data_IF_280159480643
#
_entry.id   IF_280159480643
#
_cell.length_a   1.000
_cell.length_b   1.000
_cell.length_c   1.000
_cell.angle_alpha   90.00
_cell.angle_beta   90.00
_cell.angle_gamma   90.00
#
_symmetry.space_group_name_H-M   'P 1'
#
loop_
_entity.id
_entity.type
_entity.pdbx_description
1 polymer ?
#
# COMPACT_ATOMS: atom_id res chain seq x y z
N UNK A 1 -74.50 31.12 5.39
CA UNK A 1 -73.36 30.73 4.33
C UNK A 1 -72.11 31.41 4.43
N UNK A 2 -71.29 30.44 4.52
CA UNK A 2 -69.71 30.78 5.23
C UNK A 2 -68.87 29.41 4.50
N UNK A 3 -68.23 30.10 3.57
CA UNK A 3 -67.45 28.88 2.48
C UNK A 3 -65.84 28.86 3.39
N UNK A 4 -66.11 27.50 3.67
CA UNK A 4 -64.56 27.29 4.27
C UNK A 4 -63.27 27.22 3.19
N UNK A 5 -62.56 27.67 3.42
CA UNK A 5 -61.35 27.86 2.49
C UNK A 5 -60.65 26.08 2.95
N UNK A 6 -60.05 25.73 1.46
CA UNK A 6 -59.33 24.28 1.74
C UNK A 6 -57.53 24.77 2.32
N UNK A 7 -57.33 24.30 3.02
CA UNK A 7 -55.70 24.39 3.11
C UNK A 7 -54.78 23.61 3.13
N UNK A 8 -53.97 24.00 2.42
CA UNK A 8 -53.08 23.23 1.12
C UNK A 8 -51.72 23.04 2.30
N UNK A 9 -51.75 21.54 2.28
CA UNK A 9 -50.74 20.83 3.07
C UNK A 9 -48.97 21.39 2.86
N UNK A 10 -48.55 22.06 3.32
CA UNK A 10 -47.04 23.04 2.93
C UNK A 10 -46.02 21.73 3.39
N UNK A 11 -46.96 20.92 4.40
CA UNK A 11 -45.82 19.78 5.44
C UNK A 11 -44.96 18.72 4.29
N UNK A 12 -45.80 18.19 3.42
CA UNK A 12 -45.20 17.00 2.76
C UNK A 12 -44.43 17.43 1.65
N UNK A 13 -43.92 18.55 0.89
CA UNK A 13 -43.26 19.19 0.12
C UNK A 13 -41.79 18.94 0.39
N UNK A 14 -41.67 19.46 2.00
CA UNK A 14 -40.62 20.10 2.57
C UNK A 14 -40.28 18.63 2.91
N UNK A 15 -40.59 17.92 3.67
CA UNK A 15 -40.02 16.32 3.76
C UNK A 15 -39.70 15.31 2.78
N UNK A 16 -40.56 15.54 1.59
CA UNK A 16 -39.61 14.87 0.31
C UNK A 16 -38.37 15.67 -0.44
N UNK A 17 -38.24 16.70 -0.07
CA UNK A 17 -36.92 17.43 -0.35
C UNK A 17 -35.96 17.48 0.57
N UNK A 18 -35.98 17.27 1.51
CA UNK A 18 -35.25 17.30 2.51
C UNK A 18 -34.73 15.58 2.61
N UNK A 19 -35.66 14.51 1.88
CA UNK A 19 -35.01 13.16 2.23
C UNK A 19 -34.22 12.84 0.63
N UNK A 20 -34.98 13.56 -0.06
CA UNK A 20 -33.65 13.70 -1.92
C UNK A 20 -32.81 14.39 -1.51
N UNK A 21 -32.40 15.20 -0.81
CA UNK A 21 -31.31 15.95 -0.74
C UNK A 21 -30.14 14.92 0.29
N UNK A 22 -31.07 14.58 1.48
CA UNK A 22 -30.09 13.59 2.12
C UNK A 22 -29.65 12.41 1.55
N UNK A 23 -30.25 11.43 0.92
CA UNK A 23 -30.28 10.47 -0.01
C UNK A 23 -29.10 10.42 -1.24
N UNK A 24 -28.84 11.92 -1.54
CA UNK A 24 -28.28 12.67 -2.87
C UNK A 24 -26.42 12.80 -2.19
N UNK A 25 -27.14 13.21 -0.71
CA UNK A 25 -25.57 13.63 -0.12
C UNK A 25 -24.74 12.38 0.49
N UNK A 26 -25.63 10.93 0.88
CA UNK A 26 -24.96 9.84 1.28
C UNK A 26 -24.37 9.27 0.25
N UNK A 27 -25.20 9.39 -1.21
CA UNK A 27 -24.55 8.76 -2.50
C UNK A 27 -23.63 8.87 -2.74
N UNK A 28 -22.91 10.76 -2.93
CA UNK A 28 -21.91 11.45 -3.16
C UNK A 28 -20.79 10.93 -2.12
N UNK A 29 -20.91 10.83 -0.81
CA UNK A 29 -20.22 10.00 0.50
C UNK A 29 -19.69 8.33 0.13
N UNK A 30 -20.72 7.92 -0.61
CA UNK A 30 -20.70 6.44 -1.00
C UNK A 30 -19.60 6.19 -2.21
N UNK A 31 -19.41 7.31 -3.63
CA UNK A 31 -18.32 7.17 -4.54
C UNK A 31 -17.58 7.62 -4.36
N UNK A 32 -17.19 8.80 -3.09
CA UNK A 32 -16.06 9.35 -2.87
C UNK A 32 -14.95 8.49 -2.24
N UNK A 33 -15.84 6.90 -1.80
CA UNK A 33 -14.96 6.03 -0.89
C UNK A 33 -14.46 4.98 -1.79
N UNK A 34 -14.54 4.62 -2.74
CA UNK A 34 -14.26 3.79 -4.24
C UNK A 34 -13.14 4.57 -4.66
N UNK A 35 -12.68 5.57 -4.94
CA UNK A 35 -11.75 6.54 -5.45
C UNK A 35 -10.31 5.98 -4.82
N UNK A 36 -10.54 5.94 -3.31
CA UNK A 36 -9.22 5.92 -2.53
C UNK A 36 -8.27 4.43 -2.51
N UNK A 37 -9.19 3.86 -2.65
CA UNK A 37 -9.11 2.21 -3.21
C UNK A 37 -8.40 2.21 -4.54
N UNK A 38 -8.22 2.69 -5.45
CA UNK A 38 -7.49 2.77 -6.50
C UNK A 38 -6.03 2.74 -6.56
N UNK A 39 -5.83 2.16 -7.18
CA UNK A 39 -4.19 2.16 -7.16
C UNK A 39 -3.66 3.66 -7.94
N UNK A 40 -2.16 4.02 -7.24
CA UNK A 40 -1.99 5.16 -7.71
C UNK A 40 -2.03 5.59 -9.36
N UNK A 41 -2.43 6.81 -10.08
CA UNK A 41 -2.04 6.85 -11.36
C UNK A 41 -1.01 7.36 -12.16
N UNK A 42 -0.19 7.20 -11.23
CA UNK A 42 1.52 7.64 -11.50
C UNK A 42 2.17 6.48 -10.52
N UNK A 43 3.05 5.77 -10.62
CA UNK A 43 3.53 4.82 -9.53
C UNK A 43 5.10 5.02 -9.77
N UNK A 44 5.36 6.22 -10.97
CA UNK A 44 6.79 6.44 -10.71
C UNK A 44 7.13 7.72 -10.54
N UNK A 45 5.87 8.71 -9.24
CA UNK A 45 5.96 9.35 -8.83
C UNK A 45 5.56 9.09 -7.78
N UNK A 46 6.61 9.58 -6.41
CA UNK A 46 6.24 9.95 -5.19
C UNK A 46 5.30 10.92 -4.45
N UNK A 47 5.68 11.94 -5.56
CA UNK A 47 4.96 13.48 -4.97
C UNK A 47 3.13 13.09 -5.34
N UNK A 48 2.78 12.89 -6.60
CA UNK A 48 1.91 12.43 -7.17
C UNK A 48 1.23 11.59 -6.23
N UNK A 49 2.03 10.21 -5.89
CA UNK A 49 1.43 9.64 -4.89
C UNK A 49 0.93 9.69 -4.07
N UNK A 50 1.76 10.37 -3.56
CA UNK A 50 1.62 11.14 -1.58
C UNK A 50 0.45 12.40 -1.98
N UNK A 51 0.54 12.93 -3.18
CA UNK A 51 -0.96 13.81 -3.38
C UNK A 51 -1.71 13.34 -3.41
N UNK A 52 -2.31 11.78 -4.16
CA UNK A 52 -3.41 11.16 -4.25
C UNK A 52 -3.60 10.77 -2.90
N UNK A 53 -2.74 9.85 -2.35
CA UNK A 53 -3.00 9.54 -0.94
C UNK A 53 -2.44 9.79 0.09
N UNK A 54 -2.98 11.44 0.95
CA UNK A 54 -2.57 11.89 1.78
C UNK A 54 -2.25 10.89 2.98
N UNK A 55 -3.37 9.77 3.15
CA UNK A 55 -2.94 8.83 4.33
C UNK A 55 -1.82 8.19 4.27
N UNK A 56 -1.94 7.54 2.82
CA UNK A 56 -0.12 6.92 2.76
C UNK A 56 1.23 7.59 3.51
N UNK A 57 1.05 8.85 2.77
CA UNK A 57 2.19 9.64 3.57
C UNK A 57 2.62 9.40 4.86
N UNK A 58 1.02 9.27 5.51
CA UNK A 58 1.53 9.82 7.02
C UNK A 58 1.81 8.11 7.82
N UNK A 59 1.30 7.12 6.66
CA UNK A 59 1.61 5.61 7.51
C UNK A 59 2.94 5.58 7.08
N UNK A 60 4.01 5.89 5.59
CA UNK A 60 5.10 5.79 5.51
C UNK A 60 5.98 6.50 6.60
N UNK A 61 5.98 7.47 6.85
CA UNK A 61 6.35 8.05 7.56
C UNK A 61 6.42 7.62 9.31
N UNK A 62 5.24 7.11 9.58
CA UNK A 62 5.34 6.49 10.92
C UNK A 62 5.65 4.97 10.77
N UNK A 63 5.80 4.45 9.09
CA UNK A 63 6.61 2.97 9.68
C UNK A 63 7.96 3.51 9.93
N UNK A 64 8.62 4.50 8.59
CA UNK A 64 10.17 5.04 8.78
C UNK A 64 10.10 5.14 9.91
N UNK A 65 9.48 6.29 10.96
CA UNK A 65 9.99 6.10 12.42
C UNK A 65 9.75 5.32 13.43
N UNK A 66 9.40 4.12 12.78
CA UNK A 66 9.03 3.41 14.31
C UNK A 66 10.35 1.93 14.03
N UNK A 67 10.80 2.67 12.09
CA UNK A 67 11.62 0.61 11.68
C UNK A 67 13.14 1.44 11.24
N UNK A 68 13.17 2.82 11.60
CA UNK A 68 14.17 3.34 10.89
C UNK A 68 14.73 2.65 9.55
N UNK A 69 13.75 2.83 8.72
CA UNK A 69 14.26 2.52 7.14
C UNK A 69 13.47 3.50 6.18
N UNK A 70 14.22 4.73 5.42
CA UNK A 70 13.20 5.54 4.97
C UNK A 70 12.21 5.00 4.02
N UNK A 71 11.40 6.09 4.13
CA UNK A 71 9.56 5.77 3.42
C UNK A 71 10.34 5.31 2.06
N UNK A 72 11.16 6.79 1.29
CA UNK A 72 11.81 6.10 -0.34
C UNK A 72 11.33 4.46 -0.62
N UNK A 73 12.46 3.54 0.47
CA UNK A 73 12.80 2.41 0.40
C UNK A 73 11.69 1.22 0.45
N UNK A 74 10.86 1.69 1.58
CA UNK A 74 9.27 0.64 1.84
C UNK A 74 8.57 0.79 0.54
N UNK A 75 8.48 2.67 0.23
CA UNK A 75 7.62 2.81 -0.78
C UNK A 75 8.14 1.95 -2.17
N UNK A 76 9.53 1.85 -2.70
CA UNK A 76 10.42 1.18 -3.70
C UNK A 76 9.77 -0.34 -3.70
N UNK A 77 10.18 -1.04 -2.47
CA UNK A 77 9.87 -2.56 -2.17
C UNK A 77 8.35 -2.92 -2.79
N UNK A 78 7.21 -1.85 -1.74
CA UNK A 78 5.76 -2.24 -2.15
C UNK A 78 5.87 -1.95 -3.70
N UNK A 79 5.92 -0.90 -4.54
CA UNK A 79 5.98 -0.76 -5.83
C UNK A 79 6.79 -1.96 -6.59
N UNK A 80 8.10 -2.71 -5.84
CA UNK A 80 8.58 -3.69 -6.57
C UNK A 80 7.02 -5.15 -6.30
N UNK A 81 7.24 -5.11 -5.70
CA UNK A 81 6.14 -6.60 -5.27
C UNK A 81 5.00 -6.60 -5.26
N UNK A 82 4.13 -5.90 -5.29
CA UNK A 82 2.44 -4.84 -6.25
C UNK A 82 2.34 -4.00 -7.19
N UNK A 83 3.35 -3.23 -7.53
CA UNK A 83 2.90 -1.90 -8.10
C UNK A 83 1.61 -0.89 -7.66
N UNK A 84 2.09 -1.08 -6.29
CA UNK A 84 0.66 -0.54 -5.50
C UNK A 84 -0.79 -1.20 -5.67
N UNK A 85 -0.75 -2.34 -6.28
CA UNK A 85 -2.13 -3.02 -6.47
C UNK A 85 -2.22 -3.52 -4.91
N UNK A 86 -3.37 -3.32 -4.63
CA UNK A 86 -4.19 -3.36 -3.34
C UNK A 86 -4.37 -5.77 -3.22
N UNK A 87 -4.90 -6.17 -4.10
CA UNK A 87 -4.89 -7.48 -4.36
C UNK A 87 -4.38 -8.27 -5.07
N UNK A 88 -3.08 -7.27 -5.09
CA UNK A 88 -1.76 -8.30 -6.03
C UNK A 88 -1.60 -9.91 -5.50
N UNK A 89 -1.44 -11.20 -6.36
CA UNK A 89 -1.22 -12.03 -6.30
C UNK A 89 -0.57 -12.90 -7.38
N UNK A 90 0.42 -13.77 -6.70
CA UNK A 90 0.89 -14.43 -8.21
C UNK A 90 0.60 -15.33 -9.10
N UNK A 91 0.47 -14.85 -10.46
CA UNK A 91 -0.10 -15.56 -11.84
C UNK A 91 -0.53 -17.03 -11.01
N UNK A 92 -1.83 -18.04 -11.40
CA UNK A 92 -1.79 -19.58 -11.04
C UNK A 92 -0.87 -19.82 -12.49
N UNK A 93 -0.07 -21.03 -11.80
CA UNK A 93 0.88 -22.27 -12.70
C UNK A 93 -0.59 -22.65 -13.56
N UNK A 94 0.21 -22.96 -14.91
CA UNK A 94 -0.67 -23.65 -15.77
C UNK A 94 -0.38 -25.23 -16.19
N UNK A 95 -1.26 -25.86 -15.93
CA UNK A 95 -0.94 -27.46 -16.34
C UNK A 95 -1.31 -27.63 -17.73
N UNK A 96 0.06 -28.31 -18.40
CA UNK A 96 -0.13 -28.42 -20.39
C UNK A 96 -0.24 -27.13 -20.62
N UNK A 97 0.69 -25.57 -19.89
CA UNK A 97 1.01 -24.87 -20.76
C UNK A 97 -0.34 -23.66 -20.91
N UNK A 98 -1.72 -24.33 -20.31
CA UNK A 98 -3.06 -23.92 -20.68
C UNK A 98 -4.13 -23.97 -19.87
N UNK A 99 -4.16 -25.08 -18.63
CA UNK A 99 -5.20 -24.71 -17.78
C UNK A 99 -5.09 -24.18 -16.44
N UNK A 100 -5.30 -23.27 -16.20
CA UNK A 100 -5.27 -22.10 -14.88
C UNK A 100 -5.03 -23.44 -13.62
N UNK A 101 -4.33 -23.54 -12.59
CA UNK A 101 -4.40 -24.45 -11.47
C UNK A 101 -4.02 -23.39 -10.34
N UNK A 102 -3.41 -23.93 -9.41
CA UNK A 102 -3.27 -23.83 -8.17
C UNK A 102 -1.73 -22.36 -8.60
N UNK A 103 -2.10 -21.51 -7.03
CA UNK A 103 -0.81 -20.47 -7.33
C UNK A 103 0.09 -21.19 -6.77
N UNK A 104 1.40 -20.72 -7.05
CA UNK A 104 2.63 -21.46 -6.52
C UNK A 104 2.58 -20.77 -4.99
N UNK A 105 2.27 -20.00 -4.44
CA UNK A 105 2.56 -19.25 -2.82
C UNK A 105 1.26 -18.84 -2.70
N UNK A 106 1.64 -18.16 -1.41
CA UNK A 106 -0.05 -17.45 -0.35
C UNK A 106 0.52 -16.27 -0.71
N UNK A 107 1.72 -15.37 -1.28
CA UNK A 107 2.08 -14.06 -1.34
C UNK A 107 0.48 -13.33 -2.25
N UNK A 108 0.13 -12.61 -0.69
CA UNK A 108 -0.75 -11.49 -1.29
C UNK A 108 -0.44 -9.95 -0.95
N UNK A 109 -1.85 -9.29 -1.57
CA UNK A 109 -1.64 -8.06 -1.46
C UNK A 109 -0.32 -7.14 -1.19
N UNK A 110 -0.71 -5.52 -0.55
CA UNK A 110 0.56 -4.80 -1.24
C UNK A 110 1.75 -5.07 -0.76
N UNK A 111 2.01 -5.96 0.19
CA UNK A 111 3.67 -6.66 0.72
C UNK A 111 3.99 -7.86 0.03
N UNK A 112 2.92 -8.23 -0.99
CA UNK A 112 3.31 -10.19 -1.02
C UNK A 112 3.60 -10.93 -0.19
N UNK A 113 3.20 -10.89 1.00
CA UNK A 113 3.98 -11.60 1.96
C UNK A 113 3.17 -12.65 2.02
N UNK A 114 3.74 -13.95 2.69
CA UNK A 114 3.42 -15.42 2.52
C UNK A 114 2.17 -15.55 3.84
N UNK A 115 1.65 -16.46 4.36
CA UNK A 115 0.77 -16.72 5.60
C UNK A 115 1.54 -16.84 6.26
N UNK A 116 2.49 -17.78 6.45
CA UNK A 116 3.49 -17.82 7.54
C UNK A 116 4.32 -16.40 8.16
N UNK A 117 5.36 -15.84 6.84
CA UNK A 117 5.38 -14.03 7.70
C UNK A 117 4.80 -13.26 8.06
N UNK A 118 3.26 -13.24 7.32
CA UNK A 118 2.62 -12.42 8.01
C UNK A 118 1.89 -13.05 9.41
N UNK A 119 1.98 -13.97 9.47
CA UNK A 119 1.48 -14.62 11.00
C UNK A 119 2.05 -13.72 12.22
N UNK A 120 3.72 -14.38 11.86
CA UNK A 120 4.72 -14.27 12.45
C UNK A 120 4.40 -12.58 13.08
N UNK A 121 4.51 -11.88 12.07
CA UNK A 121 4.38 -10.23 12.09
C UNK A 121 3.41 -9.98 12.60
N UNK A 122 1.79 -10.12 12.64
CA UNK A 122 0.78 -9.92 13.43
C UNK A 122 0.98 -10.44 14.89
N UNK A 123 1.62 -11.72 15.46
CA UNK A 123 2.09 -11.84 16.75
C UNK A 123 3.03 -11.22 17.22
N UNK A 124 4.32 -11.26 17.01
CA UNK A 124 5.13 -10.46 17.38
C UNK A 124 5.15 -8.64 17.83
N UNK A 125 4.39 -8.19 16.63
CA UNK A 125 3.66 -6.69 16.54
C UNK A 125 2.41 -6.64 17.46
N UNK A 126 1.57 -8.03 18.13
CA UNK A 126 0.54 -7.75 18.61
C UNK A 126 -0.75 -6.88 18.04
N UNK A 127 -0.48 -7.72 16.32
CA UNK A 127 -1.75 -6.67 15.57
C UNK A 127 -2.33 -8.27 14.65
N UNK A 128 -3.45 -8.43 15.33
CA UNK A 128 -4.61 -10.09 15.51
C UNK A 128 -5.22 -9.39 14.42
N UNK A 129 -5.48 -8.51 14.07
CA UNK A 129 -6.51 -7.60 12.89
C UNK A 129 -5.76 -7.14 11.84
N UNK A 130 -4.70 -7.13 11.38
CA UNK A 130 -3.35 -6.39 10.15
C UNK A 130 -3.79 -7.08 9.47
N UNK A 131 -4.15 -6.59 8.18
CA UNK A 131 -4.62 -7.30 6.97
C UNK A 131 -3.84 -6.62 5.75
N UNK A 132 -3.07 -7.27 4.99
CA UNK A 132 -2.58 -7.27 3.60
C UNK A 132 -2.98 -6.79 2.65
N UNK A 133 -4.34 -6.28 2.25
CA UNK A 133 -4.52 -5.30 1.41
C UNK A 133 -4.74 -4.17 1.75
N UNK A 134 -4.74 -3.74 3.05
CA UNK A 134 -4.80 -2.26 3.86
C UNK A 134 -3.01 -2.00 3.70
N UNK A 135 -3.23 -0.62 2.80
CA UNK A 135 -1.72 -0.47 2.42
C UNK A 135 -0.93 0.02 4.30
N UNK A 136 -1.43 0.48 5.30
CA UNK A 136 -0.97 1.11 6.53
C UNK A 136 -0.62 -0.05 7.23
N UNK A 137 -1.16 -1.58 7.08
CA UNK A 137 -0.94 -2.44 7.78
C UNK A 137 0.61 -3.09 6.78
N UNK A 138 0.50 -3.48 5.53
CA UNK A 138 1.19 -3.69 4.46
C UNK A 138 2.39 -2.60 4.82
N UNK A 139 2.72 -1.81 4.70
CA UNK A 139 4.00 -0.50 5.47
C UNK A 139 4.41 -0.98 6.23
N UNK A 140 4.11 -1.46 7.39
CA UNK A 140 4.66 -1.23 8.56
C UNK A 140 4.99 -3.06 8.69
N UNK A 141 4.32 -4.09 8.12
CA UNK A 141 4.85 -5.06 7.80
C UNK A 141 6.12 -5.46 6.94
N UNK A 142 6.10 -4.01 5.91
CA UNK A 142 7.93 -4.21 5.39
C UNK A 142 9.16 -3.18 5.70
N UNK A 143 8.24 -2.48 6.52
CA UNK A 143 9.52 -1.95 7.48
C UNK A 143 10.01 -2.60 8.90
N UNK A 144 9.20 -3.63 9.44
CA UNK A 144 9.08 -4.74 10.70
C UNK A 144 10.31 -5.58 10.08
N UNK A 145 9.82 -6.06 8.80
CA UNK A 145 10.59 -7.17 7.58
C UNK A 145 12.15 -7.08 7.59
N UNK A 146 12.79 -5.44 6.98
CA UNK A 146 13.55 -4.62 6.95
C UNK A 146 14.40 -4.79 8.41
N UNK A 147 13.82 -4.18 9.14
CA UNK A 147 14.42 -4.24 10.55
C UNK A 147 15.49 -4.79 10.94
N UNK A 148 14.44 -5.82 10.38
CA UNK A 148 14.82 -7.38 11.56
C UNK A 148 15.62 -8.14 10.38
N UNK A 149 15.79 -8.02 9.53
CA UNK A 149 16.59 -8.12 8.23
C UNK A 149 18.17 -7.34 8.23
N UNK A 150 17.97 -5.99 7.97
CA UNK A 150 19.24 -5.32 8.75
C UNK A 150 19.91 -5.74 9.78
N UNK A 151 19.37 -5.66 11.04
CA UNK A 151 19.67 -6.20 12.05
C UNK A 151 20.61 -7.77 11.98
N UNK A 152 19.94 -8.75 11.48
CA UNK A 152 20.13 -10.40 11.53
C UNK A 152 21.08 -10.85 10.56
N UNK A 153 20.93 -9.86 8.96
CA UNK A 153 22.08 -10.06 8.15
C UNK A 153 23.10 -9.27 8.02
N UNK A 154 23.27 -8.05 9.46
CA UNK A 154 24.43 -7.01 8.87
C UNK A 154 24.48 -5.98 7.47
N UNK A 155 22.56 -5.79 7.02
CA UNK A 155 22.69 -4.86 6.01
C UNK A 155 22.41 -3.65 6.22
N UNK A 156 23.12 -2.98 6.27
CA UNK A 156 22.55 -1.20 6.10
C UNK A 156 21.61 -1.04 5.86
N UNK A 157 20.95 -0.27 6.38
CA UNK A 157 19.12 0.25 6.63
C UNK A 157 19.49 1.13 5.54
N UNK A 158 20.10 1.79 4.84
CA UNK A 158 20.75 3.09 3.50
C UNK A 158 20.77 1.99 2.56
N UNK A 159 21.07 0.21 2.41
CA UNK A 159 21.12 -0.08 1.77
C UNK A 159 20.04 -1.22 0.76
N UNK A 160 19.12 -0.38 -0.36
CA UNK A 160 17.94 -0.53 -0.20
C UNK A 160 18.04 -1.91 -1.24
N UNK A 161 18.67 -2.30 -2.14
CA UNK A 161 19.12 -3.08 -2.75
C UNK A 161 19.70 -4.63 -2.19
N UNK A 162 20.40 -4.48 -0.79
CA UNK A 162 20.87 -5.88 -0.42
C UNK A 162 19.33 -5.74 0.70
N UNK A 163 18.98 -4.75 0.97
CA UNK A 163 17.66 -4.93 1.67
C UNK A 163 16.35 -5.57 1.20
N UNK A 164 16.19 -5.38 -0.16
CA UNK A 164 15.49 -6.29 -1.35
C UNK A 164 15.75 -7.47 -1.08
N UNK A 165 16.87 -8.02 -1.82
CA UNK A 165 17.37 -9.34 -1.50
C UNK A 165 17.14 -9.89 0.04
N UNK A 166 17.17 -9.44 1.01
CA UNK A 166 16.52 -10.46 1.92
C UNK A 166 15.50 -10.17 1.87
N UNK A 167 14.53 -9.17 1.49
CA UNK A 167 13.28 -9.39 1.65
C UNK A 167 12.69 -10.97 0.72
N UNK A 168 12.82 -10.60 -0.73
CA UNK A 168 12.98 -11.56 -1.59
C UNK A 168 12.77 -12.71 -1.63
N UNK A 169 14.66 -13.15 -1.08
CA UNK A 169 15.00 -14.30 -1.06
C UNK A 169 14.97 -14.95 0.56
N UNK A 170 14.57 -14.14 1.64
CA UNK A 170 14.29 -14.51 2.69
C UNK A 170 15.74 -14.09 3.41
N UNK A 171 16.03 -14.05 4.96
CA UNK A 171 17.11 -13.74 5.33
C UNK A 171 17.73 -15.22 5.15
N UNK A 172 18.00 -16.29 5.60
CA UNK A 172 18.90 -17.63 5.61
C UNK A 172 18.76 -17.48 4.38
N UNK A 173 18.35 -17.48 2.72
CA UNK A 173 18.65 -17.76 2.06
C UNK A 173 19.54 -16.41 0.95
N UNK A 174 19.55 -15.43 1.85
CA UNK A 174 20.00 -13.97 1.60
C UNK A 174 21.81 -14.45 2.23
N UNK A 175 21.76 -15.23 3.37
CA UNK A 175 22.98 -15.39 3.85
C UNK A 175 23.81 -16.40 3.40
N UNK A 176 23.04 -17.51 2.98
CA UNK A 176 23.32 -19.03 2.20
C UNK A 176 23.50 -18.46 0.22
N UNK A 177 23.77 -16.85 0.25
CA UNK A 177 24.15 -16.23 -0.86
C UNK A 177 23.05 -16.92 -2.21
N UNK A 178 21.82 -17.41 -2.10
CA UNK A 178 21.01 -17.90 -2.78
C UNK A 178 20.64 -16.88 -4.15
N UNK A 179 20.79 -15.78 -4.09
CA UNK A 179 20.25 -14.63 -4.57
C UNK A 179 21.33 -14.49 -5.86
N UNK A 180 22.60 -14.87 -5.80
CA UNK A 180 23.85 -14.69 -6.83
C UNK A 180 23.76 -14.76 -8.06
N UNK A 181 22.99 -16.04 -8.46
CA UNK A 181 23.03 -16.51 -9.50
C UNK A 181 21.74 -16.21 -10.35
N UNK A 182 20.61 -15.97 -9.47
CA UNK A 182 19.36 -15.43 -10.11
C UNK A 182 19.26 -13.76 -10.63
N UNK A 183 19.42 -13.86 -12.00
CA UNK A 183 19.59 -12.80 -12.64
C UNK A 183 18.04 -12.01 -12.73
N UNK A 184 16.85 -12.78 -12.63
CA UNK A 184 16.07 -11.66 -12.31
C UNK A 184 15.85 -11.12 -10.82
N UNK A 185 16.19 -11.51 -9.71
CA UNK A 185 16.41 -11.43 -8.46
C UNK A 185 17.02 -9.85 -7.99
N UNK A 186 18.06 -10.06 -8.67
CA UNK A 186 19.32 -8.79 -8.99
C UNK A 186 18.57 -7.90 -9.67
N UNK A 187 18.27 -8.27 -10.83
CA UNK A 187 17.81 -6.58 -11.59
C UNK A 187 16.52 -6.24 -10.99
N UNK A 188 15.45 -7.33 -10.12
CA UNK A 188 14.16 -6.61 -8.83
C UNK A 188 15.18 -5.59 -8.12
N UNK A 189 16.36 -5.73 -7.46
CA UNK A 189 16.86 -5.51 -6.37
C UNK A 189 17.44 -4.19 -6.88
N UNK A 190 18.00 -4.08 -7.90
CA UNK A 190 18.96 -2.86 -8.50
C UNK A 190 17.49 -1.84 -8.65
N UNK A 191 16.32 -2.36 -9.19
CA UNK A 191 15.56 -1.58 -9.78
C UNK A 191 14.42 -1.13 -8.66
N UNK A 192 14.39 -1.31 -7.31
CA UNK A 192 14.66 -1.33 -5.88
C UNK A 192 15.44 -0.24 -5.50
N UNK A 193 16.86 -0.20 -5.62
CA UNK A 193 17.40 0.62 -5.15
C UNK A 193 17.20 2.18 -5.91
N UNK A 194 17.06 1.92 -7.85
CA UNK A 194 17.15 3.23 -8.77
C UNK A 194 15.44 3.58 -8.41
N UNK A 195 14.67 2.68 -8.10
CA UNK A 195 13.49 3.84 -7.55
C UNK A 195 13.38 4.66 -6.24
N UNK A 196 14.00 3.57 -5.55
CA UNK A 196 14.31 4.59 -3.67
C UNK A 196 14.65 6.02 -3.98
N UNK A 197 16.24 5.66 -4.67
CA UNK A 197 16.57 7.40 -5.10
C UNK A 197 15.98 8.33 -5.80
N UNK A 198 15.65 7.65 -6.82
CA UNK A 198 14.36 8.46 -7.97
C UNK A 198 13.65 9.28 -6.82
N UNK A 199 12.64 8.45 -5.87
CA UNK A 199 11.77 8.81 -5.00
C UNK A 199 12.20 9.90 -3.43
N UNK A 200 13.59 9.75 -3.63
CA UNK A 200 13.96 10.61 -2.41
C UNK A 200 14.46 12.09 -3.41
N UNK A 201 14.93 12.08 -4.18
CA UNK A 201 14.87 13.28 -5.17
C UNK A 201 14.04 13.96 -5.49
N UNK A 202 12.73 12.95 -5.33
CA UNK A 202 11.36 13.71 -5.66
C UNK A 202 10.57 14.49 -4.44
N UNK A 203 11.11 13.95 -3.18
CA UNK A 203 10.53 14.35 -2.16
C UNK A 203 11.33 15.58 -1.80
N UNK A 204 12.74 15.72 -2.05
CA UNK A 204 13.42 16.93 -1.82
C UNK A 204 12.71 18.05 -2.71
N UNK A 205 12.02 17.42 -3.65
CA UNK A 205 11.82 18.77 -4.88
C UNK A 205 9.78 19.50 -4.45
N UNK A 206 9.44 17.85 -3.52
CA UNK A 206 8.11 18.34 -3.77
C UNK A 206 7.59 18.76 -2.12
N UNK A 207 8.59 18.52 -0.98
CA UNK A 207 8.71 19.10 0.29
C UNK A 207 9.08 20.64 0.23
N UNK A 208 9.13 21.28 -0.80
CA UNK A 208 9.73 22.95 -0.92
C UNK A 208 8.58 23.32 -1.95
N UNK A 209 7.69 22.88 -2.23
CA UNK A 209 6.10 23.37 -2.39
C UNK A 209 5.08 23.72 -1.68
N UNK A 210 5.04 25.26 -1.70
CA UNK A 210 3.25 26.13 -1.02
C UNK A 210 2.43 24.59 -0.54
N UNK A 211 2.19 24.02 -1.32
CA UNK A 211 0.98 22.67 -1.34
C UNK A 211 1.28 21.63 0.18
N UNK A 212 2.04 22.09 1.11
CA UNK A 212 2.28 21.13 2.12
C UNK A 212 2.79 21.86 3.29
N UNK A 213 3.10 23.19 3.50
CA UNK A 213 2.97 23.98 4.51
C UNK A 213 1.94 24.36 5.28
N UNK A 214 0.99 22.87 5.26
CA UNK A 214 -0.67 22.67 6.02
C UNK A 214 -0.64 21.76 6.73
#
# INVERSE_FOLDING_TARGET
MSLETPKTPRRTLFTLVGTAIVCSLMLVGLVSSCMSLRQPSNTADLCTIFAEKSYWYRHAVNAEKQWNIDKTILMAVIKQESSFVRSARPPRTRILGIIPWKRPTTAYGYAQAIDETWNDYKERNKRPHANRTNFRDAIDFVGWYLDMAATTANVARDDPKNLYLTYHEGITGYLEGNWRNKKKVLVAATKVKDTSEVYETQLEDCDRGPARRR
#
